data_IF_208793025832
#
_entry.id   IF_208793025832
#
_cell.length_a   1.000
_cell.length_b   1.000
_cell.length_c   1.000
_cell.angle_alpha   90.00
_cell.angle_beta   90.00
_cell.angle_gamma   90.00
#
_symmetry.space_group_name_H-M   'P 1'
#
loop_
_entity.id
_entity.type
_entity.pdbx_description
1 polymer ?
#
# COMPACT_ATOMS: atom_id res chain seq x y z
N UNK A 1 8.16 -15.71 9.11
CA UNK A 1 7.78 -14.96 7.79
C UNK A 1 8.61 -15.29 6.68
N UNK A 2 9.74 -15.02 6.87
CA UNK A 2 10.94 -15.49 5.74
C UNK A 2 10.51 -16.87 5.30
N UNK A 3 10.12 -18.38 6.15
CA UNK A 3 10.21 -19.44 5.92
C UNK A 3 8.63 -19.69 4.74
N UNK A 4 7.75 -19.06 5.36
CA UNK A 4 6.51 -19.06 5.09
C UNK A 4 6.32 -18.30 3.39
N UNK A 5 7.19 -17.44 3.22
CA UNK A 5 7.01 -16.67 1.52
C UNK A 5 7.26 -17.51 1.08
N UNK A 6 8.81 -18.49 1.25
CA UNK A 6 9.88 -18.90 0.25
C UNK A 6 8.96 -20.46 0.27
N UNK A 7 7.95 -21.12 0.95
CA UNK A 7 7.42 -22.14 1.23
C UNK A 7 6.24 -21.79 0.25
N UNK A 8 5.31 -20.96 0.63
CA UNK A 8 4.87 -20.52 -0.55
C UNK A 8 4.97 -20.99 -1.66
N UNK A 9 5.64 -19.76 -1.98
CA UNK A 9 6.48 -19.42 -3.33
C UNK A 9 6.84 -21.44 -4.17
N UNK A 10 7.18 -22.41 -3.68
CA UNK A 10 8.15 -23.65 -3.62
C UNK A 10 6.33 -24.41 -3.91
N UNK A 11 5.21 -23.73 -3.14
CA UNK A 11 4.37 -24.81 -3.78
C UNK A 11 3.22 -24.11 -4.83
N UNK A 12 3.91 -22.69 -5.08
CA UNK A 12 3.19 -21.96 -6.43
C UNK A 12 1.44 -20.97 -5.77
N UNK A 13 1.78 -20.90 -4.94
CA UNK A 13 0.33 -20.30 -3.62
C UNK A 13 0.72 -18.61 -4.36
N UNK A 14 2.32 -17.85 -4.34
CA UNK A 14 2.79 -16.46 -4.76
C UNK A 14 4.24 -16.55 -5.16
N UNK A 15 4.62 -15.98 -6.29
CA UNK A 15 5.81 -15.95 -7.32
C UNK A 15 6.53 -15.06 -6.85
N UNK A 16 6.12 -13.43 -6.06
CA UNK A 16 6.80 -12.52 -5.75
C UNK A 16 6.49 -11.74 -4.45
N UNK A 17 7.05 -12.18 -3.29
CA UNK A 17 6.56 -12.04 -1.68
C UNK A 17 7.15 -10.39 -1.66
N UNK A 18 6.45 -9.15 -1.20
CA UNK A 18 6.72 -8.00 -0.93
C UNK A 18 6.84 -8.00 1.13
N UNK A 19 8.20 -7.66 1.42
CA UNK A 19 8.22 -7.45 2.99
C UNK A 19 8.39 -6.13 3.20
N UNK A 20 7.61 -5.63 4.58
CA UNK A 20 7.67 -4.21 5.16
C UNK A 20 7.81 -4.29 6.25
N UNK A 21 9.06 -3.80 6.44
CA UNK A 21 10.16 -4.03 7.67
C UNK A 21 10.30 -2.73 8.57
N UNK A 22 10.40 -2.29 9.84
CA UNK A 22 10.66 -1.41 10.57
C UNK A 22 11.99 -0.91 9.43
N UNK A 23 12.42 0.62 9.48
CA UNK A 23 13.70 1.09 8.31
C UNK A 23 14.87 0.80 9.25
N UNK A 24 14.67 0.22 10.59
CA UNK A 24 16.37 0.11 10.98
C UNK A 24 16.60 -1.16 10.92
N UNK A 25 16.00 -2.46 10.95
CA UNK A 25 16.43 -3.61 10.72
C UNK A 25 16.19 -4.44 9.16
N UNK A 26 15.76 -3.58 8.37
CA UNK A 26 16.17 -4.04 6.50
C UNK A 26 17.08 -4.69 6.26
N UNK A 27 18.43 -3.88 7.17
CA UNK A 27 19.88 -4.91 6.45
C UNK A 27 20.03 -6.24 7.40
N UNK A 28 19.43 -6.20 8.50
CA UNK A 28 19.64 -7.44 9.49
C UNK A 28 18.90 -8.43 9.01
N UNK A 29 17.29 -7.93 8.23
CA UNK A 29 16.37 -9.21 7.74
C UNK A 29 16.59 -9.77 6.48
N UNK A 30 17.55 -8.70 5.69
CA UNK A 30 18.00 -9.44 4.31
C UNK A 30 18.69 -10.33 4.55
N UNK A 31 20.05 -10.07 5.74
CA UNK A 31 21.27 -10.98 5.98
C UNK A 31 20.51 -12.32 6.66
N UNK A 32 19.40 -12.24 7.61
CA UNK A 32 18.53 -13.24 8.06
C UNK A 32 17.86 -14.55 7.08
N UNK A 33 17.22 -13.56 5.98
CA UNK A 33 16.68 -14.02 4.45
C UNK A 33 17.80 -14.99 4.32
N UNK A 34 18.85 -14.41 3.57
CA UNK A 34 20.17 -15.30 2.90
C UNK A 34 20.48 -16.23 3.93
N UNK A 35 20.43 -15.87 4.92
CA UNK A 35 20.89 -16.84 5.61
C UNK A 35 20.37 -18.51 5.95
N UNK A 36 18.91 -18.04 5.57
CA UNK A 36 18.11 -19.20 5.79
C UNK A 36 17.64 -19.53 4.09
N UNK A 37 17.97 -18.63 3.12
CA UNK A 37 17.92 -19.19 1.64
C UNK A 37 18.85 -18.81 1.09
N UNK A 38 19.88 -18.90 0.73
CA UNK A 38 21.21 -18.20 0.29
C UNK A 38 20.94 -18.29 -1.04
N UNK A 39 20.42 -18.94 -1.66
CA UNK A 39 19.97 -19.17 -3.37
C UNK A 39 19.06 -18.20 -3.54
N UNK A 40 17.82 -17.25 -2.72
CA UNK A 40 16.74 -16.62 -3.01
C UNK A 40 17.42 -15.26 -3.60
N UNK A 41 16.77 -14.94 -4.75
CA UNK A 41 17.08 -13.98 -4.99
C UNK A 41 16.59 -12.11 -4.75
N UNK A 42 16.81 -11.69 -3.62
CA UNK A 42 16.13 -10.72 -3.02
C UNK A 42 16.48 -9.78 -3.38
N UNK A 43 15.51 -8.53 -3.34
CA UNK A 43 15.94 -7.17 -3.57
C UNK A 43 15.42 -6.49 -2.09
N UNK A 44 16.82 -5.76 -1.68
CA UNK A 44 16.54 -5.16 -0.90
C UNK A 44 16.38 -3.33 -1.22
N UNK A 45 15.63 -2.88 -0.16
CA UNK A 45 15.78 -1.39 -0.88
C UNK A 45 16.15 -0.24 0.27
N UNK A 46 17.21 0.83 0.16
CA UNK A 46 18.10 1.65 0.40
C UNK A 46 17.33 3.03 0.63
N UNK A 47 17.60 4.07 1.50
CA UNK A 47 16.78 5.38 1.56
C UNK A 47 17.54 5.85 -0.04
N UNK A 48 18.35 5.97 -0.96
CA UNK A 48 18.58 6.72 -2.12
C UNK A 48 17.35 5.90 -2.85
N UNK A 49 17.45 4.75 -2.74
CA UNK A 49 16.20 4.77 -4.33
C UNK A 49 14.79 5.14 -4.24
N UNK A 50 14.34 6.11 -2.77
CA UNK A 50 12.81 6.46 -2.79
C UNK A 50 13.40 7.92 -2.94
N UNK A 51 14.67 8.62 -3.14
CA UNK A 51 14.56 9.91 -3.39
C UNK A 51 13.40 10.18 -4.78
N UNK A 52 13.53 11.31 -5.13
CA UNK A 52 12.10 11.36 -6.17
C UNK A 52 12.57 11.35 -7.26
N UNK A 53 14.06 11.36 -7.91
CA UNK A 53 14.69 11.12 -9.09
C UNK A 53 14.80 9.26 -9.32
N UNK A 54 14.59 9.00 -8.11
CA UNK A 54 14.99 7.40 -8.43
C UNK A 54 13.90 6.24 -8.52
N UNK A 55 12.93 7.34 -7.46
CA UNK A 55 11.73 6.24 -6.99
C UNK A 55 11.11 5.09 -7.97
N UNK A 56 10.36 6.20 -8.92
CA UNK A 56 10.36 5.74 -10.86
C UNK A 56 10.97 4.38 -11.40
N UNK A 57 12.40 4.65 -11.45
CA UNK A 57 13.27 3.55 -11.43
C UNK A 57 13.48 2.32 -10.30
N UNK A 58 13.36 2.43 -9.04
CA UNK A 58 13.19 1.85 -8.27
C UNK A 58 12.15 1.00 -8.60
N UNK A 59 10.80 1.16 -8.73
CA UNK A 59 9.32 0.86 -9.05
C UNK A 59 9.30 -0.30 -10.25
N UNK A 60 10.19 0.43 -11.11
CA UNK A 60 10.38 -0.31 -12.73
C UNK A 60 11.56 -1.64 -12.42
N UNK A 61 12.66 -1.23 -11.73
CA UNK A 61 12.85 -2.50 -11.09
C UNK A 61 12.15 -3.60 -10.95
N UNK A 62 11.89 -3.07 -9.38
CA UNK A 62 10.67 -4.32 -9.35
C UNK A 62 9.99 -5.08 -9.98
N UNK A 63 8.77 -4.02 -11.01
CA UNK A 63 8.24 -4.75 -11.26
C UNK A 63 8.56 -5.38 -12.59
N UNK A 64 9.47 -5.00 -13.14
CA UNK A 64 10.33 -5.83 -14.37
C UNK A 64 11.26 -6.76 -13.91
N UNK A 65 11.96 -6.97 -12.55
CA UNK A 65 12.88 -8.12 -11.96
C UNK A 65 11.88 -9.22 -11.39
N UNK A 66 12.86 -10.30 -12.08
CA UNK A 66 12.32 -11.72 -11.37
C UNK A 66 12.94 -11.80 -9.76
N UNK A 67 12.05 -11.32 -8.93
CA UNK A 67 12.86 -11.53 -7.28
C UNK A 67 11.97 -12.71 -6.88
N UNK A 68 12.23 -13.17 -6.24
CA UNK A 68 12.19 -14.02 -4.73
C UNK A 68 10.72 -13.30 -3.77
N UNK A 69 11.73 -12.62 -3.19
CA UNK A 69 11.64 -11.16 -2.25
C UNK A 69 11.85 -9.78 -2.76
N UNK A 70 10.64 -9.10 -2.51
CA UNK A 70 11.37 -7.66 -2.06
C UNK A 70 11.42 -7.22 -0.75
N UNK A 71 12.61 -6.52 0.22
CA UNK A 71 12.39 -6.14 1.59
C UNK A 71 12.68 -4.57 1.19
N UNK A 72 11.77 -3.97 1.92
CA UNK A 72 11.02 -2.64 1.97
C UNK A 72 10.93 -1.86 3.32
N UNK A 73 11.38 -0.85 3.52
CA UNK A 73 10.89 -0.07 4.96
C UNK A 73 9.81 0.34 5.08
N UNK A 74 9.12 0.69 6.57
CA UNK A 74 7.82 1.09 6.41
C UNK A 74 7.51 2.43 5.62
N UNK A 75 8.86 3.59 5.93
CA UNK A 75 8.36 4.86 5.32
C UNK A 75 8.56 5.05 3.86
N UNK A 76 9.34 3.74 3.55
CA UNK A 76 8.91 3.99 1.68
C UNK A 76 7.79 3.03 1.25
N UNK A 77 7.36 2.35 1.76
CA UNK A 77 6.33 1.58 1.36
C UNK A 77 5.20 2.59 1.54
N UNK A 78 4.85 3.24 2.68
CA UNK A 78 3.85 4.46 2.29
C UNK A 78 4.04 5.47 1.58
N UNK A 79 5.16 5.40 0.45
CA UNK A 79 5.10 6.50 -0.60
C UNK A 79 4.43 5.87 -1.61
N UNK A 80 4.27 4.59 -1.51
CA UNK A 80 4.08 3.84 -2.54
C UNK A 80 2.40 4.38 -2.51
N UNK A 81 1.80 4.71 -4.12
CA UNK A 81 0.61 5.10 -4.20
C UNK A 81 0.27 4.14 -4.96
N UNK A 82 -1.44 3.94 -4.21
CA UNK A 82 -2.44 2.94 -5.14
C UNK A 82 -2.74 3.12 -6.25
N UNK A 83 -2.99 2.32 -7.46
CA UNK A 83 -4.23 3.14 -8.79
C UNK A 83 -4.92 3.89 -8.63
N UNK A 84 -5.05 5.24 -9.24
CA UNK A 84 -6.61 5.93 -8.97
C UNK A 84 -7.76 5.39 -8.80
N UNK A 85 -7.95 4.31 -9.71
CA UNK A 85 -9.28 3.37 -10.28
C UNK A 85 -9.40 2.76 -7.93
N UNK A 86 -8.33 2.23 -7.59
CA UNK A 86 -8.34 1.92 -5.87
C UNK A 86 -8.74 2.86 -5.43
N UNK A 87 -8.30 3.83 -5.69
CA UNK A 87 -8.36 5.43 -4.54
C UNK A 87 -9.35 6.22 -4.78
N UNK A 88 -10.42 5.59 -5.67
CA UNK A 88 -11.22 5.97 -5.87
C UNK A 88 -12.54 5.20 -5.36
N UNK A 89 -11.99 3.73 -5.54
CA UNK A 89 -12.93 3.01 -4.56
C UNK A 89 -13.13 2.96 -3.52
N UNK A 90 -11.99 3.53 -2.57
CA UNK A 90 -12.05 3.27 -1.34
C UNK A 90 -12.60 4.60 -0.80
N UNK A 91 -12.88 5.63 -1.58
CA UNK A 91 -13.12 6.81 -1.66
C UNK A 91 -14.73 6.72 -1.29
N UNK A 92 -15.08 6.19 -2.99
CA UNK A 92 -16.74 5.83 -2.78
C UNK A 92 -17.12 5.29 -1.48
N UNK A 93 -16.43 3.66 -1.11
CA UNK A 93 -16.77 3.28 0.00
C UNK A 93 -17.24 4.07 1.19
N UNK A 94 -16.16 4.90 1.37
CA UNK A 94 -16.26 5.93 2.86
C UNK A 94 -17.63 6.64 2.57
N UNK A 95 -16.91 7.12 1.15
CA UNK A 95 -19.16 8.17 0.90
C UNK A 95 -20.08 7.10 1.46
N UNK A 96 -20.32 5.91 0.95
CA UNK A 96 -21.40 4.98 1.27
C UNK A 96 -21.57 4.90 2.70
N UNK A 97 -20.22 4.31 3.36
CA UNK A 97 -20.49 4.25 4.78
C UNK A 97 -21.28 5.59 5.58
N UNK A 98 -20.56 6.86 5.28
CA UNK A 98 -20.94 8.19 5.55
C UNK A 98 -22.70 8.37 5.50
N UNK A 99 -23.11 8.31 4.24
CA UNK A 99 -24.40 8.03 3.85
C UNK A 99 -25.21 7.56 4.74
N UNK A 100 -24.71 5.65 5.22
CA UNK A 100 -25.80 4.80 5.65
C UNK A 100 -25.43 5.64 7.60
N UNK A 101 -24.38 5.98 8.03
CA UNK A 101 -24.50 6.90 9.14
C UNK A 101 -25.75 7.70 9.71
N UNK A 102 -25.38 8.85 8.34
CA UNK A 102 -26.23 10.16 8.06
C UNK A 102 -27.81 9.66 8.06
N UNK A 103 -28.16 8.56 7.52
CA UNK A 103 -29.37 7.84 7.14
C UNK A 103 -29.95 7.38 8.55
N UNK A 104 -29.12 6.44 9.30
CA UNK A 104 -29.43 6.39 10.99
C UNK A 104 -29.68 7.29 11.34
N UNK A 105 -29.17 8.00 12.16
CA UNK A 105 -28.72 9.10 13.12
C UNK A 105 -30.22 10.34 12.46
N UNK A 106 -30.48 10.24 11.16
CA UNK A 106 -31.50 10.92 10.93
C UNK A 106 -33.42 10.33 11.11
N UNK A 107 -33.11 8.90 11.04
CA UNK A 107 -34.24 7.53 11.50
C UNK A 107 -34.15 7.90 12.98
N UNK A 108 -33.35 7.78 13.83
CA UNK A 108 -33.01 7.75 15.11
C UNK A 108 -33.12 9.17 16.20
N UNK A 109 -33.83 10.24 14.91
CA UNK A 109 -34.15 11.38 15.93
C UNK A 109 -32.69 11.84 16.59
N UNK A 110 -31.71 11.47 16.15
CA UNK A 110 -30.40 12.31 16.52
C UNK A 110 -30.42 13.83 16.19
N UNK A 111 -29.10 14.61 17.14
CA UNK A 111 -29.42 15.78 17.02
C UNK A 111 -28.70 16.28 15.99
N UNK A 112 -29.53 17.58 15.24
CA UNK A 112 -28.81 18.16 14.29
C UNK A 112 -27.36 18.06 14.07
N UNK A 113 -26.49 18.90 15.02
CA UNK A 113 -25.50 19.26 15.27
C UNK A 113 -24.92 17.48 14.73
N UNK A 114 -24.71 16.33 15.13
CA UNK A 114 -24.16 15.21 14.85
C UNK A 114 -24.37 15.32 13.33
N UNK A 115 -25.98 15.32 12.71
CA UNK A 115 -25.70 15.31 11.35
C UNK A 115 -24.90 15.95 10.95
N UNK A 116 -24.94 17.17 11.08
CA UNK A 116 -24.50 18.30 10.14
C UNK A 116 -22.70 18.04 10.25
N UNK A 117 -22.17 17.54 11.10
CA UNK A 117 -20.38 17.10 10.98
C UNK A 117 -20.42 15.77 10.24
N UNK A 118 -21.39 15.00 9.88
CA UNK A 118 -21.36 13.67 8.93
C UNK A 118 -21.24 14.41 7.80
N UNK A 119 -22.52 15.41 7.14
CA UNK A 119 -22.73 15.90 6.41
C UNK A 119 -21.34 16.64 5.73
N UNK A 120 -20.64 17.67 6.69
CA UNK A 120 -19.36 17.81 6.16
C UNK A 120 -18.09 17.11 5.68
N UNK A 121 -18.27 15.94 6.98
CA UNK A 121 -17.40 15.35 6.20
C UNK A 121 -16.98 13.87 5.05
N UNK A 122 -18.43 13.71 4.89
CA UNK A 122 -19.41 13.10 3.63
C UNK A 122 -18.61 14.69 2.46
N UNK A 123 -19.09 15.69 2.23
CA UNK A 123 -18.90 16.91 1.63
C UNK A 123 -17.09 16.60 1.37
N UNK A 124 -16.31 16.71 2.29
CA UNK A 124 -14.73 17.18 2.36
C UNK A 124 -14.36 15.36 1.79
N UNK A 125 -14.74 14.44 1.59
CA UNK A 125 -14.46 13.00 0.73
C UNK A 125 -14.76 13.32 -0.93
N UNK A 126 -15.91 13.36 -1.00
CA UNK A 126 -16.11 13.97 -2.36
C UNK A 126 -15.06 15.05 -2.92
N UNK A 127 -14.80 16.20 -2.27
CA UNK A 127 -14.04 17.07 -2.80
C UNK A 127 -13.17 16.21 -2.69
N UNK A 128 -12.10 15.67 -2.25
CA UNK A 128 -11.45 14.33 -2.61
C UNK A 128 -10.97 13.40 -3.78
N UNK A 129 -12.65 12.96 -3.87
CA UNK A 129 -12.96 12.17 -5.15
C UNK A 129 -12.81 12.98 -6.55
N UNK A 130 -13.68 14.04 -6.35
CA UNK A 130 -13.63 15.45 -7.32
C UNK A 130 -11.68 15.41 -8.02
N UNK A 131 -11.12 15.52 -6.92
CA UNK A 131 -9.82 16.21 -7.24
C UNK A 131 -8.73 15.09 -7.51
N UNK A 132 -9.04 13.47 -7.24
CA UNK A 132 -8.41 12.77 -7.99
C UNK A 132 -9.30 12.55 -9.18
N UNK A 133 -9.98 12.72 -9.54
CA UNK A 133 -10.26 13.07 -10.82
C UNK A 133 -9.61 13.99 -11.56
N UNK A 134 -10.09 14.85 -10.84
CA UNK A 134 -9.31 16.11 -12.07
C UNK A 134 -7.85 15.92 -12.49
N UNK A 135 -7.13 15.06 -11.39
CA UNK A 135 -5.65 14.73 -11.55
C UNK A 135 -4.99 13.49 -12.60
N UNK A 136 -5.63 12.85 -12.98
CA UNK A 136 -5.75 12.02 -13.94
C UNK A 136 -4.45 12.31 -15.17
N UNK A 137 -4.17 13.55 -15.37
CA UNK A 137 -2.88 13.66 -16.48
C UNK A 137 -1.48 13.70 -15.79
N UNK A 138 -1.53 12.58 -15.04
CA UNK A 138 -0.12 13.03 -13.98
C UNK A 138 0.97 11.32 -14.11
N UNK A 139 0.71 10.72 -15.53
CA UNK A 139 1.25 9.75 -15.92
C UNK A 139 2.26 9.02 -15.36
N UNK A 140 2.86 9.41 -14.33
CA UNK A 140 4.74 9.28 -13.55
C UNK A 140 4.98 8.85 -12.42
N UNK A 141 3.91 8.08 -12.24
CA UNK A 141 4.52 7.14 -10.86
C UNK A 141 3.84 5.80 -10.94
N UNK A 142 4.58 5.00 -10.65
CA UNK A 142 4.34 3.25 -10.45
C UNK A 142 3.72 3.05 -9.63
N UNK A 143 2.31 2.48 -9.48
CA UNK A 143 1.14 2.40 -8.66
C UNK A 143 1.37 0.75 -7.61
N UNK A 144 1.23 0.66 -6.88
CA UNK A 144 1.01 -0.73 -5.69
C UNK A 144 0.76 -1.58 -6.66
N UNK A 145 -0.07 -1.31 -7.51
CA UNK A 145 -0.82 -2.99 -8.42
C UNK A 145 0.73 -3.34 -9.53
N UNK A 146 1.23 -2.71 -10.18
CA UNK A 146 2.05 -2.29 -11.14
C UNK A 146 3.31 -2.91 -10.61
N UNK A 147 3.94 -3.11 -9.33
CA UNK A 147 5.36 -3.87 -8.87
C UNK A 147 5.09 -5.17 -8.81
N UNK A 148 3.67 -5.69 -9.26
CA UNK A 148 3.80 -7.01 -9.50
C UNK A 148 3.74 -8.31 -8.46
N UNK A 149 3.96 -7.36 -7.23
CA UNK A 149 3.87 -8.26 -5.98
C UNK A 149 2.87 -9.18 -5.47
N UNK A 150 2.48 -10.57 -5.31
CA UNK A 150 1.32 -10.90 -5.25
C UNK A 150 1.21 -11.77 -3.96
N UNK A 151 2.34 -11.17 -2.71
CA UNK A 151 2.34 -11.69 -1.57
C UNK A 151 2.81 -10.28 -0.63
N UNK A 152 2.19 -9.65 0.40
CA UNK A 152 2.19 -8.77 1.76
C UNK A 152 2.66 -9.48 2.55
N UNK A 153 3.70 -8.86 2.88
CA UNK A 153 4.05 -9.41 4.76
C UNK A 153 4.34 -7.88 5.26
N UNK A 154 3.65 -7.52 6.32
CA UNK A 154 4.30 -6.69 7.22
C UNK A 154 4.38 -7.13 8.49
N UNK A 155 5.55 -6.72 9.10
CA UNK A 155 5.93 -6.26 10.43
C UNK A 155 5.40 -5.39 11.14
N UNK A 156 5.27 -5.26 12.04
CA UNK A 156 4.94 -4.27 13.46
C UNK A 156 3.17 -3.64 12.60
N UNK A 157 2.40 -4.51 11.92
CA UNK A 157 0.98 -4.01 11.44
C UNK A 157 0.44 -3.38 12.33
N UNK A 158 0.45 -3.14 13.44
CA UNK A 158 -0.55 -2.57 14.16
C UNK A 158 -0.11 -1.17 14.28
N UNK A 159 0.53 -0.64 13.52
CA UNK A 159 1.09 0.67 13.17
C UNK A 159 0.32 1.54 11.81
N UNK A 160 -0.35 0.96 11.70
CA UNK A 160 -1.02 1.07 9.80
C UNK A 160 -2.65 1.32 10.39
#
# INVERSE_FOLDING_TARGET
MVAAAMEGKRLGLWNKSLFVVPNHIIEQFASEFLQLYPSANILVTSKKDFAMNNRKKFCSKISTGQYDAIIMGHSQFEKIQLSQERQAYFLNQQIDALTLSIDDLKKNGAEYYSIKQLEKSKKKVEEKLKKLNDNSRKDSVVTFEQLGTDKLFVDEAHRF
#
